data_IF_647105119129
#
_entry.id   IF_647105119129
#
_cell.length_a   1.000
_cell.length_b   1.000
_cell.length_c   1.000
_cell.angle_alpha   90.00
_cell.angle_beta   90.00
_cell.angle_gamma   90.00
#
_symmetry.space_group_name_H-M   'P 1'
#
loop_
_entity.id
_entity.type
_entity.pdbx_description
1 polymer ?
#
# COMPACT_ATOMS: atom_id res chain seq x y z
N UNK A 1 -4.11 5.20 -8.82
CA UNK A 1 -3.09 4.54 -10.17
C UNK A 1 -1.96 6.09 -10.75
N UNK A 2 -3.04 6.60 -11.56
CA UNK A 2 -2.60 7.76 -12.52
C UNK A 2 -0.90 8.42 -11.73
N UNK A 3 -1.30 8.99 -10.43
CA UNK A 3 -0.80 9.44 -9.83
C UNK A 3 0.56 8.73 -8.96
N UNK A 4 0.55 7.33 -8.90
CA UNK A 4 1.64 6.92 -8.43
C UNK A 4 2.38 6.40 -9.66
N UNK A 5 2.05 6.34 -11.31
CA UNK A 5 2.91 6.97 -12.50
C UNK A 5 3.48 7.79 -12.71
N UNK A 6 2.35 9.13 -12.50
CA UNK A 6 3.44 10.63 -12.56
C UNK A 6 3.97 10.88 -11.19
N UNK A 7 3.94 10.66 -10.33
CA UNK A 7 5.21 10.01 -9.48
C UNK A 7 6.68 9.36 -9.70
N UNK A 8 6.63 7.88 -10.29
CA UNK A 8 7.22 7.72 -10.84
C UNK A 8 7.42 7.39 -12.07
N UNK A 9 7.48 8.58 -12.79
CA UNK A 9 7.91 8.69 -14.47
C UNK A 9 7.57 7.84 -15.37
N UNK A 10 6.38 6.87 -15.20
CA UNK A 10 5.67 5.81 -16.19
C UNK A 10 4.66 6.77 -16.13
N UNK A 11 3.63 6.19 -17.81
CA UNK A 11 2.78 6.27 -18.09
C UNK A 11 1.76 5.76 -17.78
N UNK A 12 0.82 5.91 -16.86
CA UNK A 12 -0.22 5.44 -16.15
C UNK A 12 -1.64 4.69 -17.20
N UNK A 13 -1.84 3.80 -17.36
CA UNK A 13 -3.04 3.51 -18.06
C UNK A 13 -4.14 4.35 -17.64
N UNK A 14 -5.35 4.59 -18.87
CA UNK A 14 -5.97 5.20 -18.43
C UNK A 14 -7.66 4.54 -18.14
N UNK A 15 -8.59 5.83 -18.02
CA UNK A 15 -9.75 4.90 -17.04
C UNK A 15 -10.10 3.77 -18.33
N UNK A 16 -10.51 3.91 -19.74
CA UNK A 16 -11.09 3.05 -20.99
C UNK A 16 -10.47 1.96 -20.54
N UNK A 17 -8.60 1.66 -20.24
CA UNK A 17 -8.29 0.59 -20.44
C UNK A 17 -8.87 -0.15 -19.25
N UNK A 18 -8.75 0.40 -17.78
CA UNK A 18 -9.17 -0.23 -16.77
C UNK A 18 -10.48 -0.54 -17.06
N UNK A 19 -11.76 -0.12 -17.32
CA UNK A 19 -13.00 -0.21 -17.81
C UNK A 19 -12.56 -1.30 -18.54
N UNK A 20 -11.87 -1.77 -19.69
CA UNK A 20 -12.05 -3.05 -20.41
C UNK A 20 -11.59 -4.10 -19.78
N UNK A 21 -10.43 -4.10 -18.68
CA UNK A 21 -10.07 -5.30 -17.86
C UNK A 21 -11.24 -5.26 -17.06
N UNK A 22 -12.12 -4.55 -16.16
CA UNK A 22 -13.04 -4.80 -15.89
C UNK A 22 -14.24 -5.56 -16.32
N UNK A 23 -14.39 -5.03 -17.36
CA UNK A 23 -15.88 -5.45 -18.34
C UNK A 23 -15.36 -6.73 -18.81
N UNK A 24 -14.54 -7.70 -18.99
CA UNK A 24 -13.79 -8.35 -19.98
C UNK A 24 -13.43 -9.37 -18.42
N UNK A 25 -13.07 -9.29 -16.79
CA UNK A 25 -12.56 -10.23 -16.71
C UNK A 25 -13.98 -10.06 -15.15
N UNK A 26 -13.98 -9.23 -15.02
CA UNK A 26 -14.80 -9.20 -13.40
C UNK A 26 -16.34 -10.39 -13.78
N UNK A 27 -17.13 -10.31 -15.12
CA UNK A 27 -18.05 -11.36 -14.78
C UNK A 27 -18.04 -12.88 -14.77
N UNK A 28 -16.37 -13.35 -14.85
CA UNK A 28 -15.71 -14.67 -14.72
C UNK A 28 -14.70 -14.42 -13.42
N UNK A 29 -15.61 -13.37 -12.96
CA UNK A 29 -14.55 -13.43 -11.09
C UNK A 29 -13.43 -13.25 -11.28
N UNK A 30 -12.66 -13.22 -12.26
CA UNK A 30 -10.72 -13.28 -12.94
C UNK A 30 -10.36 -12.07 -11.75
N UNK A 31 -10.87 -10.91 -11.88
CA UNK A 31 -10.71 -9.66 -11.30
C UNK A 31 -11.34 -9.22 -10.35
N UNK A 32 -10.43 -8.39 -9.22
CA UNK A 32 -11.14 -7.77 -8.57
C UNK A 32 -10.06 -6.34 -8.55
N UNK A 33 -11.38 -5.39 -7.93
CA UNK A 33 -11.10 -3.77 -7.71
C UNK A 33 -10.98 -3.83 -6.18
N UNK A 34 -10.10 -3.36 -5.85
CA UNK A 34 -10.06 -2.54 -4.30
C UNK A 34 -10.06 -1.63 -3.83
N UNK A 35 -10.78 -0.36 -3.11
CA UNK A 35 -10.52 0.62 -2.87
C UNK A 35 -10.29 0.44 -0.87
N UNK A 36 -9.01 0.85 -0.50
CA UNK A 36 -8.96 1.00 0.88
C UNK A 36 -9.80 2.63 1.19
N UNK A 37 -10.27 2.36 1.85
CA UNK A 37 -11.16 3.90 2.62
C UNK A 37 -10.91 3.84 4.14
N UNK A 38 -11.33 5.24 4.54
CA UNK A 38 -10.99 5.69 6.33
C UNK A 38 -12.39 6.13 6.24
N UNK A 39 -13.32 6.10 7.22
CA UNK A 39 -14.20 6.85 7.84
C UNK A 39 -13.86 7.55 9.29
N UNK A 40 -13.18 8.70 9.09
CA UNK A 40 -12.69 9.88 9.91
C UNK A 40 -13.54 9.48 11.27
N UNK A 41 -14.60 9.59 11.39
CA UNK A 41 -15.85 9.22 12.53
C UNK A 41 -15.37 7.86 12.87
N UNK A 42 -15.61 6.89 12.22
CA UNK A 42 -15.41 5.52 13.36
C UNK A 42 -13.53 5.51 13.44
N UNK A 43 -12.58 6.45 13.15
CA UNK A 43 -10.96 6.47 13.37
C UNK A 43 -11.08 7.08 14.63
N UNK A 44 -11.91 8.26 14.86
CA UNK A 44 -11.81 8.83 15.69
C UNK A 44 -12.68 8.68 16.88
N UNK A 45 -13.74 7.38 17.02
CA UNK A 45 -14.27 6.87 18.12
C UNK A 45 -13.02 5.43 18.42
N UNK A 46 -12.52 5.21 17.83
CA UNK A 46 -11.30 3.98 18.04
C UNK A 46 -9.96 4.88 18.79
N UNK A 47 -10.01 6.17 18.39
CA UNK A 47 -8.55 7.13 19.09
C UNK A 47 -9.32 7.25 20.76
N UNK A 48 -10.69 7.81 20.89
CA UNK A 48 -11.35 8.07 21.73
C UNK A 48 -10.91 7.08 22.91
N UNK A 49 -11.64 5.76 22.15
CA UNK A 49 -11.07 4.31 23.12
C UNK A 49 -10.04 4.03 23.78
N UNK A 50 -8.78 4.52 23.17
CA UNK A 50 -7.59 4.22 23.48
C UNK A 50 -7.33 5.33 24.31
N UNK A 51 -7.76 6.69 24.00
CA UNK A 51 -7.23 7.83 24.92
C UNK A 51 -7.62 7.29 26.45
N UNK A 52 -9.01 7.05 26.44
CA UNK A 52 -9.92 6.97 27.93
C UNK A 52 -8.79 5.84 28.75
N UNK A 53 -8.47 4.52 27.32
CA UNK A 53 -7.40 3.69 28.19
C UNK A 53 -5.92 3.76 28.89
N UNK A 54 -5.51 4.89 28.11
CA UNK A 54 -4.16 5.46 27.93
C UNK A 54 -3.94 6.07 29.62
N UNK A 55 -5.35 7.16 29.10
CA UNK A 55 -6.15 7.87 30.57
C UNK A 55 -5.88 7.25 32.05
N UNK A 56 -6.61 6.42 32.20
CA UNK A 56 -6.93 5.79 32.93
C UNK A 56 -5.66 4.49 33.74
N UNK A 57 -4.87 4.58 32.88
CA UNK A 57 -3.59 3.85 33.03
C UNK A 57 -2.39 4.81 34.06
N UNK A 58 -2.23 6.08 32.86
CA UNK A 58 -1.83 6.73 33.83
C UNK A 58 -2.22 7.43 35.03
N UNK A 59 -3.39 7.71 35.26
CA UNK A 59 -4.01 7.87 36.42
C UNK A 59 -4.06 6.88 37.42
N UNK A 60 -3.95 5.95 37.37
CA UNK A 60 -3.67 4.58 38.04
C UNK A 60 -2.34 4.21 38.52
N UNK A 61 -0.86 5.05 37.35
CA UNK A 61 0.34 4.94 37.93
C UNK A 61 0.63 6.03 39.26
N UNK A 62 0.04 7.21 38.61
CA UNK A 62 0.08 8.41 39.00
C UNK A 62 -0.54 8.25 41.07
N UNK A 63 -1.26 7.56 41.11
CA UNK A 63 -2.00 7.51 42.16
C UNK A 63 -1.26 6.13 43.13
N UNK A 64 -0.29 5.58 42.58
CA UNK A 64 0.67 4.18 43.19
C UNK A 64 1.59 4.79 43.50
N UNK A 65 2.33 5.89 42.72
CA UNK A 65 3.65 6.79 43.04
C UNK A 65 3.19 7.66 44.17
N UNK A 66 2.08 8.42 44.15
CA UNK A 66 1.71 8.83 45.83
C UNK A 66 1.99 7.88 47.02
N UNK A 67 1.74 6.66 46.75
CA UNK A 67 2.59 5.64 47.89
C UNK A 67 3.28 5.08 47.86
N UNK A 68 3.95 4.64 46.70
CA UNK A 68 5.73 4.02 46.26
C UNK A 68 6.14 4.82 45.48
N UNK A 69 7.36 5.21 45.98
CA UNK A 69 8.58 5.59 44.25
C UNK A 69 8.79 4.38 44.18
N UNK A 70 8.53 4.38 42.81
CA UNK A 70 8.97 2.84 41.68
C UNK A 70 9.61 3.49 40.40
N UNK A 71 10.63 3.98 39.69
CA UNK A 71 10.82 4.06 39.07
C UNK A 71 10.51 2.83 37.34
N UNK A 72 10.23 2.12 37.86
CA UNK A 72 8.78 1.33 37.19
C UNK A 72 7.51 2.04 36.58
N UNK A 73 7.27 2.18 37.41
CA UNK A 73 6.06 3.29 37.62
C UNK A 73 6.18 4.09 36.94
N UNK A 74 7.33 5.24 37.09
CA UNK A 74 6.89 6.36 36.81
C UNK A 74 7.29 6.16 34.99
N UNK A 75 8.21 5.38 34.74
CA UNK A 75 8.62 5.25 33.40
C UNK A 75 7.37 4.66 32.47
N UNK A 76 6.17 4.04 33.09
CA UNK A 76 4.76 3.91 32.49
C UNK A 76 4.07 4.91 32.52
N UNK A 77 4.02 5.63 33.46
CA UNK A 77 3.29 6.54 33.79
C UNK A 77 3.41 8.04 32.75
N UNK A 78 4.80 7.70 32.21
CA UNK A 78 5.80 8.70 31.19
C UNK A 78 5.11 8.04 29.81
N UNK A 79 5.76 6.61 29.67
CA UNK A 79 4.92 6.45 28.22
C UNK A 79 3.06 6.78 27.87
N UNK A 80 2.67 6.32 28.83
CA UNK A 80 0.89 6.85 28.78
C UNK A 80 0.79 7.84 28.63
N UNK A 81 1.62 9.13 29.18
CA UNK A 81 1.30 10.51 28.91
C UNK A 81 1.83 10.96 27.47
N UNK A 82 2.80 10.24 27.12
CA UNK A 82 3.58 10.57 25.64
C UNK A 82 2.43 9.52 24.34
N UNK A 83 1.60 8.66 24.62
CA UNK A 83 0.89 8.10 24.08
C UNK A 83 -0.33 9.06 23.75
N UNK A 84 -0.85 9.93 25.07
CA UNK A 84 -1.81 10.51 25.33
C UNK A 84 -2.23 11.57 24.90
N UNK A 85 -0.57 12.30 24.43
CA UNK A 85 -0.38 13.30 23.31
C UNK A 85 -0.06 13.26 21.97
N UNK A 86 0.06 12.04 21.10
CA UNK A 86 0.13 11.34 20.40
C UNK A 86 -1.42 11.12 19.78
N UNK A 87 -2.25 10.77 21.00
CA UNK A 87 -3.79 10.41 20.29
C UNK A 87 -4.22 11.58 20.25
N UNK A 88 -4.04 12.60 21.13
CA UNK A 88 -4.69 14.13 20.68
C UNK A 88 -3.91 14.86 19.78
N UNK A 89 -2.63 14.95 19.33
CA UNK A 89 -2.59 14.87 17.62
C UNK A 89 -3.18 14.25 16.59
N UNK A 90 -3.06 13.25 16.57
CA UNK A 90 -4.11 12.37 15.95
C UNK A 90 -5.86 12.65 15.73
N UNK A 91 -6.45 13.02 16.44
CA UNK A 91 -7.45 13.95 16.82
C UNK A 91 -7.65 14.99 16.24
N UNK A 92 -7.08 15.86 16.27
CA UNK A 92 -7.03 17.40 15.80
C UNK A 92 -7.01 16.86 14.38
N UNK A 93 -6.08 15.96 13.61
CA UNK A 93 -5.70 16.09 12.43
C UNK A 93 -6.65 15.35 12.03
N UNK A 94 -7.59 14.15 12.70
CA UNK A 94 -9.01 13.86 11.91
C UNK A 94 -9.76 14.82 11.84
N UNK A 95 -9.53 16.08 12.31
CA UNK A 95 -10.65 16.96 12.42
C UNK A 95 -10.46 17.70 11.26
N UNK A 96 -9.04 18.16 11.11
CA UNK A 96 -8.38 19.02 10.08
C UNK A 96 -8.52 18.52 8.40
N UNK A 97 -8.70 17.13 8.36
CA UNK A 97 -8.59 16.01 7.35
C UNK A 97 -10.59 15.63 7.28
N UNK A 98 -11.47 15.86 7.99
CA UNK A 98 -12.54 15.93 7.86
C UNK A 98 -12.84 17.20 7.54
N UNK A 99 -12.47 18.71 7.37
CA UNK A 99 -12.84 20.30 6.70
C UNK A 99 -12.25 19.97 5.77
N UNK A 100 -10.97 19.71 5.56
CA UNK A 100 -10.03 19.38 4.66
C UNK A 100 -10.52 18.79 2.85
N UNK A 101 -11.02 17.39 3.59
CA UNK A 101 -11.36 16.13 2.44
C UNK A 101 -12.09 15.44 2.42
N UNK A 102 -12.69 15.78 3.50
CA UNK A 102 -14.75 15.53 3.78
C UNK A 102 -14.08 13.88 5.08
N UNK A 103 -15.77 13.05 4.75
CA UNK A 103 -15.54 12.51 6.24
C UNK A 103 -14.71 11.02 6.08
N UNK A 104 -14.87 10.77 4.79
CA UNK A 104 -14.59 9.18 4.15
C UNK A 104 -13.55 9.88 3.59
N UNK A 105 -12.30 8.92 3.84
CA UNK A 105 -11.06 8.73 2.15
C UNK A 105 -11.33 8.16 1.87
N UNK A 106 -10.90 8.19 0.96
CA UNK A 106 -10.12 6.99 -0.21
C UNK A 106 -8.41 7.06 -0.09
N UNK A 107 -7.90 6.17 0.62
CA UNK A 107 -6.68 6.16 0.87
C UNK A 107 -5.74 5.42 -0.10
N UNK A 108 -6.26 4.52 -0.91
CA UNK A 108 -5.39 3.69 -1.90
C UNK A 108 -6.48 2.67 -2.45
N UNK A 109 -5.71 2.24 -4.21
CA UNK A 109 -7.16 1.48 -4.83
C UNK A 109 -5.92 0.55 -5.56
N UNK A 110 -6.42 -0.94 -5.49
CA UNK A 110 -5.61 -1.94 -6.25
C UNK A 110 -6.44 -2.95 -7.25
N UNK A 111 -5.86 -3.34 -8.17
CA UNK A 111 -6.05 -4.17 -9.13
C UNK A 111 -6.08 -5.97 -9.30
N UNK A 112 -6.48 -6.73 -8.89
CA UNK A 112 -6.00 -8.22 -8.27
C UNK A 112 -6.42 -9.04 -9.34
N UNK A 113 -5.98 -9.97 -10.15
CA UNK A 113 -6.18 -11.12 -10.82
C UNK A 113 -6.35 -11.93 -9.60
N UNK A 114 -7.24 -13.21 -9.89
CA UNK A 114 -7.36 -14.42 -8.94
C UNK A 114 -7.42 -15.40 -10.65
N UNK A 115 -6.39 -15.76 -10.34
CA UNK A 115 -6.35 -17.19 -11.92
C UNK A 115 -5.72 -18.24 -11.46
N UNK A 116 -6.26 -19.72 -11.71
CA UNK A 116 -5.49 -20.90 -11.33
C UNK A 116 -5.92 -21.02 -9.98
N UNK A 117 -4.97 -20.80 -9.52
CA UNK A 117 -4.52 -21.08 -7.93
C UNK A 117 -3.20 -20.03 -7.34
N UNK A 118 -3.86 -18.82 -8.01
CA UNK A 118 -2.70 -17.65 -7.63
C UNK A 118 -3.46 -16.76 -7.59
N UNK A 119 -3.38 -15.20 -6.05
CA UNK A 119 -3.72 -14.48 -6.90
C UNK A 119 -2.44 -13.12 -6.82
N UNK A 120 -2.93 -12.85 -7.76
CA UNK A 120 -2.30 -11.53 -8.06
C UNK A 120 -2.28 -10.09 -8.36
N UNK A 121 -1.56 -9.07 -7.74
CA UNK A 121 -1.89 -7.83 -7.08
C UNK A 121 -1.14 -7.08 -8.56
N UNK A 122 -2.15 -7.13 -9.51
CA UNK A 122 -1.66 -6.32 -10.90
C UNK A 122 -1.00 -4.91 -10.97
N UNK A 123 -1.83 -4.23 -9.89
CA UNK A 123 -1.47 -2.65 -9.80
C UNK A 123 -1.89 -2.44 -8.59
N UNK A 124 -0.87 -1.34 -7.78
CA UNK A 124 -1.72 -0.57 -7.21
C UNK A 124 -1.50 0.67 -7.06
N UNK A 125 -2.17 1.75 -6.29
CA UNK A 125 -1.88 2.90 -5.91
C UNK A 125 -2.28 3.76 -4.57
N UNK A 126 -1.48 4.43 -4.35
CA UNK A 126 -1.89 5.22 -2.88
C UNK A 126 -1.72 6.79 -2.98
N UNK A 127 -2.79 7.36 -2.22
CA UNK A 127 -2.42 9.35 -2.19
C UNK A 127 -1.21 9.07 -0.96
N UNK A 128 -0.04 10.11 -1.98
CA UNK A 128 0.89 9.91 -0.45
C UNK A 128 0.94 10.74 0.96
N UNK A 129 -0.07 11.99 0.29
CA UNK A 129 -1.00 12.25 1.59
C UNK A 129 -1.24 11.44 2.49
N UNK A 130 -1.72 10.54 2.15
CA UNK A 130 -2.50 9.62 3.49
C UNK A 130 -1.48 8.49 3.49
N UNK A 131 -0.33 8.07 3.17
CA UNK A 131 0.75 7.13 2.96
C UNK A 131 0.47 6.61 4.71
N UNK A 132 0.88 7.31 5.71
CA UNK A 132 0.69 6.85 7.15
C UNK A 132 -0.37 6.49 7.11
N UNK A 133 -1.27 6.04 7.03
CA UNK A 133 -2.45 5.16 7.35
C UNK A 133 -2.08 3.76 7.10
N UNK A 134 -1.05 3.44 6.16
CA UNK A 134 -0.53 2.06 5.53
C UNK A 134 -1.79 1.37 5.06
N UNK A 135 -2.50 2.03 4.27
CA UNK A 135 -3.76 1.24 3.34
C UNK A 135 -3.06 0.19 2.53
N UNK A 136 -1.79 0.31 1.81
CA UNK A 136 -1.55 -0.90 1.05
C UNK A 136 -1.50 -2.24 1.85
N UNK A 137 -1.12 -2.55 3.07
CA UNK A 137 -1.09 -3.47 4.10
C UNK A 137 -2.55 -3.87 3.63
N UNK A 138 -3.80 -2.86 4.29
CA UNK A 138 -4.94 -3.61 4.33
C UNK A 138 -5.67 -4.11 2.74
N UNK A 139 -5.21 -3.63 1.86
CA UNK A 139 -5.67 -4.46 0.92
C UNK A 139 -5.02 -5.28 0.47
N UNK A 140 -3.75 -5.71 0.76
CA UNK A 140 -2.85 -6.49 0.72
C UNK A 140 -3.49 -7.72 1.74
N UNK A 141 -3.46 -7.41 2.46
CA UNK A 141 -3.88 -8.41 4.01
C UNK A 141 -5.83 -9.08 3.72
N UNK A 142 -6.36 -8.43 3.05
CA UNK A 142 -7.72 -8.24 2.97
C UNK A 142 -7.46 -9.75 1.62
N UNK A 143 -6.57 -8.97 0.62
CA UNK A 143 -6.52 -10.75 -1.02
C UNK A 143 -5.58 -11.36 -0.06
N UNK A 144 -5.01 -11.71 0.89
CA UNK A 144 -4.28 -13.06 1.02
C UNK A 144 -5.18 -13.86 1.81
N UNK A 145 -6.54 -12.77 2.77
CA UNK A 145 -7.13 -13.44 3.19
C UNK A 145 -8.34 -14.45 2.17
N UNK A 146 -8.62 -13.56 1.39
CA UNK A 146 -9.38 -13.98 0.20
C UNK A 146 -8.44 -15.41 -0.02
N UNK A 147 -7.34 -15.32 -0.95
CA UNK A 147 -6.88 -16.34 -1.17
C UNK A 147 -6.59 -17.76 -0.69
N UNK A 148 -6.56 -17.29 0.69
CA UNK A 148 -6.80 -18.53 1.89
C UNK A 148 -7.96 -19.16 2.16
N UNK A 149 -9.13 -18.46 1.80
CA UNK A 149 -10.71 -19.17 2.36
C UNK A 149 -11.43 -19.65 0.99
N UNK A 150 -10.38 -19.06 -0.50
CA UNK A 150 -10.75 -19.94 -1.75
C UNK A 150 -9.64 -20.83 -2.21
N UNK A 151 -8.85 -21.20 -1.35
CA UNK A 151 -7.44 -22.44 -1.32
C UNK A 151 -6.65 -21.94 -2.63
N UNK A 152 -6.70 -20.62 -2.96
CA UNK A 152 -5.17 -20.30 -3.38
C UNK A 152 -4.34 -20.68 -3.01
N UNK A 153 -3.28 -21.29 -4.14
CA UNK A 153 -1.81 -22.01 -3.23
C UNK A 153 -0.66 -20.66 -3.27
N UNK A 154 -0.57 -19.53 -4.18
CA UNK A 154 0.44 -18.34 -4.28
C UNK A 154 -0.49 -17.22 -4.07
N UNK A 155 0.20 -15.91 -3.19
CA UNK A 155 -0.08 -14.53 -3.23
C UNK A 155 0.95 -14.01 -4.03
N UNK A 156 0.43 -13.28 -5.31
CA UNK A 156 1.98 -12.43 -5.73
C UNK A 156 1.75 -10.96 -6.46
N UNK A 157 2.80 -10.28 -5.20
CA UNK A 157 3.19 -9.38 -5.28
C UNK A 157 3.68 -8.07 -6.38
N UNK A 158 3.83 -8.86 -7.14
CA UNK A 158 4.30 -8.73 -8.98
C UNK A 158 5.60 -8.54 -9.09
N UNK A 159 5.90 -7.74 -10.21
CA UNK A 159 7.82 -7.50 -10.35
C UNK A 159 8.17 -6.42 -9.40
N UNK A 160 9.45 -6.76 -9.50
CA UNK A 160 10.31 -5.39 -8.43
C UNK A 160 12.06 -5.38 -9.68
N UNK A 161 12.36 -4.58 -9.46
CA UNK A 161 13.27 -3.85 -10.83
C UNK A 161 14.81 -4.90 -9.95
N UNK A 162 14.62 -5.88 -8.98
CA UNK A 162 15.81 -6.67 -8.61
C UNK A 162 17.18 -5.35 -7.75
N UNK A 163 16.82 -4.42 -8.03
CA UNK A 163 17.99 -3.87 -7.40
C UNK A 163 17.85 -3.42 -5.82
N UNK A 164 18.46 -3.52 -4.95
CA UNK A 164 18.50 -4.14 -3.62
C UNK A 164 19.24 -2.92 -2.61
N UNK A 165 19.77 -1.97 -3.51
CA UNK A 165 20.55 -0.50 -3.16
C UNK A 165 19.81 0.14 -2.20
N UNK A 166 19.82 0.64 -1.46
CA UNK A 166 19.37 1.29 -0.41
C UNK A 166 18.98 2.61 -0.95
N UNK A 167 20.02 3.52 -1.86
CA UNK A 167 19.81 4.25 -2.50
C UNK A 167 19.46 4.23 -4.01
N UNK A 168 18.53 3.20 -4.11
CA UNK A 168 17.24 3.22 -5.61
C UNK A 168 16.24 3.64 -5.16
N UNK A 169 15.58 4.62 -6.21
CA UNK A 169 14.38 4.92 -6.22
C UNK A 169 12.94 3.89 -6.13
N UNK A 170 13.51 2.92 -5.99
CA UNK A 170 12.02 1.77 -5.89
C UNK A 170 12.37 1.11 -4.69
N UNK A 171 13.62 1.44 -3.94
CA UNK A 171 13.73 0.61 -2.99
C UNK A 171 12.60 0.64 -1.44
N UNK A 172 12.37 1.43 -1.73
CA UNK A 172 11.01 1.51 -0.76
C UNK A 172 10.07 0.34 -1.50
N UNK A 173 9.72 0.18 -2.21
CA UNK A 173 8.71 -0.99 -3.02
C UNK A 173 9.38 -2.67 -2.80
N UNK A 174 10.70 -2.49 -2.49
CA UNK A 174 11.42 -4.08 -1.66
C UNK A 174 11.18 -3.51 -0.17
N UNK A 175 11.23 -2.97 0.55
CA UNK A 175 10.91 -3.12 1.87
C UNK A 175 9.51 -3.40 2.09
N UNK A 176 8.62 -2.35 0.80
CA UNK A 176 6.93 -3.35 1.57
C UNK A 176 6.85 -4.09 1.11
N UNK A 177 7.11 -5.14 -0.16
CA UNK A 177 7.17 -6.79 -0.07
C UNK A 177 7.77 -7.42 0.55
N UNK A 178 8.87 -6.95 0.97
CA UNK A 178 9.74 -7.77 1.91
C UNK A 178 9.24 -7.68 3.82
N UNK A 179 7.98 -7.15 3.31
CA UNK A 179 7.22 -6.83 4.50
C UNK A 179 6.58 -7.83 4.98
N UNK A 180 5.94 -8.45 3.86
CA UNK A 180 5.25 -10.06 3.68
C UNK A 180 6.00 -10.89 3.68
N UNK A 181 6.56 -10.88 3.90
CA UNK A 181 8.35 -12.16 3.90
C UNK A 181 8.00 -13.27 3.10
N UNK A 182 7.67 -12.68 1.64
CA UNK A 182 7.49 -13.37 0.00
C UNK A 182 8.69 -13.96 -0.17
N UNK A 183 9.16 -14.51 -1.14
CA UNK A 183 10.37 -15.14 -1.45
C UNK A 183 10.27 -14.38 -2.79
N UNK A 184 11.48 -14.02 -3.43
CA UNK A 184 11.62 -13.39 -4.86
C UNK A 184 12.22 -14.25 -5.29
N UNK A 185 11.30 -14.32 -6.19
CA UNK A 185 12.03 -15.41 -7.88
C UNK A 185 12.65 -14.66 -8.80
N UNK A 186 13.74 -15.25 -9.14
CA UNK A 186 13.99 -14.55 -10.35
C UNK A 186 13.73 -15.19 -11.74
N UNK A 187 12.93 -14.87 -12.45
CA UNK A 187 12.32 -15.10 -13.96
C UNK A 187 13.49 -15.20 -14.92
N UNK A 188 13.56 -16.19 -15.94
CA UNK A 188 14.59 -16.77 -16.84
C UNK A 188 14.55 -15.28 -17.96
N UNK A 189 13.42 -14.37 -17.37
CA UNK A 189 13.90 -13.58 -18.82
C UNK A 189 12.40 -13.13 -20.19
N UNK A 190 12.17 -12.59 -20.69
CA UNK A 190 11.84 -12.50 -22.31
C UNK A 190 12.50 -13.06 -23.12
N UNK A 191 12.12 -14.29 -23.87
CA UNK A 191 12.86 -14.20 -25.50
C UNK A 191 12.12 -14.06 -26.64
N UNK A 192 12.68 -13.48 -27.53
CA UNK A 192 12.49 -12.64 -28.93
C UNK A 192 12.61 -13.72 -29.75
N UNK A 193 11.76 -14.37 -30.49
CA UNK A 193 11.59 -15.53 -31.44
C UNK A 193 11.08 -14.54 -32.92
N UNK A 194 12.31 -14.20 -33.48
CA UNK A 194 12.48 -12.88 -34.65
C UNK A 194 12.78 -14.18 -35.86
N UNK A 195 10.76 -13.98 -36.53
CA UNK A 195 10.33 -14.53 -37.28
C UNK A 195 10.80 -13.70 -38.90
N UNK A 196 11.29 -12.25 -38.71
CA UNK A 196 11.57 -11.85 -40.06
C UNK A 196 12.82 -11.08 -39.25
N UNK A 197 14.14 -10.96 -39.28
CA UNK A 197 14.85 -10.36 -39.59
C UNK A 197 15.22 -9.07 -39.71
N UNK A 198 14.99 -8.74 -41.00
CA UNK A 198 14.84 -7.54 -41.65
C UNK A 198 13.72 -6.23 -40.90
N UNK A 199 12.72 -7.06 -41.02
CA UNK A 199 11.83 -6.39 -40.11
C UNK A 199 11.98 -6.11 -38.76
N UNK A 200 12.55 -6.71 -38.01
CA UNK A 200 12.86 -6.65 -36.76
C UNK A 200 14.06 -5.82 -36.18
N UNK A 201 15.28 -5.22 -37.43
CA UNK A 201 16.08 -4.84 -37.14
C UNK A 201 15.83 -3.62 -37.70
N UNK A 202 14.30 -2.99 -39.03
CA UNK A 202 13.99 -2.05 -38.97
C UNK A 202 13.10 -1.35 -37.76
N UNK A 203 12.30 -2.51 -37.26
CA UNK A 203 11.52 -2.01 -35.72
C UNK A 203 12.53 -1.15 -34.77
N UNK A 204 13.77 -2.16 -34.63
CA UNK A 204 14.54 -1.75 -34.03
C UNK A 204 15.63 -0.24 -33.75
N UNK A 205 15.64 -0.23 -35.00
CA UNK A 205 15.57 1.39 -35.38
C UNK A 205 14.71 2.47 -35.51
N UNK A 206 13.71 1.99 -35.26
CA UNK A 206 12.35 3.29 -35.50
C UNK A 206 12.55 3.15 -34.04
N UNK A 207 11.82 2.47 -32.99
CA UNK A 207 12.25 2.28 -31.66
C UNK A 207 13.34 2.93 -31.23
N UNK A 208 14.64 2.64 -31.37
CA UNK A 208 15.40 3.43 -30.80
C UNK A 208 15.99 5.36 -31.29
N UNK A 209 14.90 5.29 -32.46
CA UNK A 209 14.77 6.59 -32.93
C UNK A 209 14.01 7.92 -31.83
N UNK A 210 12.66 6.61 -31.69
CA UNK A 210 11.79 7.17 -30.67
C UNK A 210 12.14 7.83 -29.30
N UNK A 211 12.92 6.71 -28.83
CA UNK A 211 13.53 7.07 -27.54
C UNK A 211 14.80 8.05 -27.50
N UNK A 212 15.30 8.18 -28.32
CA UNK A 212 16.25 9.32 -28.45
C UNK A 212 15.48 10.79 -28.37
N UNK A 213 14.02 11.06 -29.32
CA UNK A 213 13.24 11.93 -29.35
C UNK A 213 12.70 12.08 -28.37
N UNK A 214 12.06 11.11 -27.57
CA UNK A 214 11.67 11.49 -26.26
C UNK A 214 12.59 11.52 -24.67
N UNK A 215 13.62 11.87 -25.25
CA UNK A 215 14.74 11.93 -23.67
C UNK A 215 14.69 10.87 -22.96
N UNK A 216 14.68 9.87 -23.64
CA UNK A 216 14.31 8.71 -22.43
C UNK A 216 16.02 7.86 -22.76
#
# INVERSE_FOLDING_TARGET
IQKTGERRGFQGRDEEYHKRLYDFYHPEGYIKFLCATLDLEDYKKDLYKDLETNTKQRDTCAKRLETQESPKIQKKMELAQEQIDQLNEKLKEADELIQSDGQVLTLASGVFFTYGREVLCLMSGVYEKYMRFASPYAMHWKMMNYAIEHGMERYNLYGMSGNFDPQAEDYGVYLFKKGFQGEIQELIGDFDYIVNPKMYRLYQSLRNVKHKIKGE
#
